data_IF_811781472671
#
_entry.id   IF_811781472671
#
_cell.length_a   1.000
_cell.length_b   1.000
_cell.length_c   1.000
_cell.angle_alpha   90.00
_cell.angle_beta   90.00
_cell.angle_gamma   90.00
#
_symmetry.space_group_name_H-M   'P 1'
#
loop_
_entity.id
_entity.type
_entity.pdbx_description
1 polymer ?
#
# COMPACT_ATOMS: atom_id res chain seq x y z
N UNK A 1 -31.81 -11.52 -18.22
CA UNK A 1 -31.03 -10.66 -16.66
C UNK A 1 -30.37 -11.79 -16.16
N UNK A 2 -29.19 -11.65 -16.25
CA UNK A 2 -28.43 -13.30 -15.06
C UNK A 2 -28.06 -12.18 -14.30
N UNK A 3 -28.40 -12.43 -13.09
CA UNK A 3 -27.95 -12.40 -11.58
C UNK A 3 -26.56 -13.24 -11.64
N UNK A 4 -25.64 -12.92 -11.87
CA UNK A 4 -24.35 -13.03 -11.12
C UNK A 4 -24.59 -12.72 -9.91
N UNK A 5 -24.22 -13.81 -8.89
CA UNK A 5 -23.68 -13.88 -7.86
C UNK A 5 -22.73 -13.35 -7.63
N UNK A 6 -22.89 -12.71 -6.08
CA UNK A 6 -21.25 -11.69 -5.27
C UNK A 6 -20.50 -12.77 -5.36
N UNK A 7 -19.61 -12.63 -6.16
CA UNK A 7 -18.55 -13.68 -6.35
C UNK A 7 -17.81 -13.28 -4.61
N UNK A 8 -17.39 -13.96 -3.73
CA UNK A 8 -16.88 -13.64 -2.69
C UNK A 8 -14.96 -13.55 -3.19
N UNK A 9 -14.58 -12.73 -3.61
CA UNK A 9 -13.37 -12.76 -4.31
C UNK A 9 -12.44 -13.24 -2.85
N UNK A 10 -11.70 -14.40 -3.20
CA UNK A 10 -10.32 -14.32 -1.92
C UNK A 10 -9.68 -14.49 -2.68
N UNK A 11 -8.43 -14.43 -2.21
CA UNK A 11 -7.12 -14.86 -3.20
C UNK A 11 -5.64 -14.99 -1.61
N UNK A 12 -4.64 -15.97 -1.93
CA UNK A 12 -3.64 -16.42 -0.92
C UNK A 12 -2.67 -16.52 -1.75
N UNK A 13 -1.44 -15.49 -1.59
CA UNK A 13 -0.36 -15.41 -2.09
C UNK A 13 0.52 -15.78 -1.13
N UNK A 14 1.22 -17.11 -0.86
CA UNK A 14 2.14 -17.72 0.07
C UNK A 14 3.72 -17.53 -0.45
N UNK A 15 3.71 -17.46 -1.46
CA UNK A 15 4.93 -17.41 -2.25
C UNK A 15 4.30 -16.11 -3.69
N UNK A 16 5.54 -15.44 -3.98
CA UNK A 16 4.96 -14.46 -5.62
C UNK A 16 5.65 -15.18 -6.91
N UNK A 17 6.42 -16.43 -6.32
CA UNK A 17 6.51 -17.29 -7.78
C UNK A 17 6.17 -17.68 -8.96
N UNK A 18 5.53 -17.23 -10.23
CA UNK A 18 4.72 -17.50 -10.75
C UNK A 18 3.18 -16.86 -10.62
N UNK A 19 2.64 -16.26 -9.37
CA UNK A 19 1.91 -15.53 -9.14
C UNK A 19 1.40 -14.56 -10.46
N UNK A 20 0.09 -14.11 -10.46
CA UNK A 20 -0.23 -13.23 -12.01
C UNK A 20 -0.27 -11.65 -10.67
N UNK A 21 0.53 -11.17 -10.94
CA UNK A 21 0.66 -9.96 -10.29
C UNK A 21 1.27 -9.01 -10.89
N UNK A 22 0.20 -7.43 -11.16
CA UNK A 22 1.18 -6.49 -12.07
C UNK A 22 2.21 -5.88 -11.10
N UNK A 23 3.28 -5.38 -11.90
CA UNK A 23 4.64 -4.96 -10.73
C UNK A 23 4.86 -3.73 -12.20
N UNK A 24 5.10 -2.69 -11.23
CA UNK A 24 5.28 -1.33 -11.56
C UNK A 24 6.71 -0.96 -10.77
N UNK A 25 7.03 0.20 -11.58
CA UNK A 25 8.46 0.57 -10.97
C UNK A 25 9.67 0.13 -10.77
N UNK A 26 10.22 -0.47 -9.19
CA UNK A 26 11.43 -1.14 -8.88
C UNK A 26 11.04 -2.58 -8.87
N UNK A 27 9.84 -2.91 -7.92
CA UNK A 27 9.20 -4.08 -8.06
C UNK A 27 9.35 -5.22 -8.89
N UNK A 28 9.86 -6.11 -7.95
CA UNK A 28 9.96 -7.69 -8.91
C UNK A 28 9.83 -8.82 -7.83
N UNK A 29 9.77 -9.72 -8.60
CA UNK A 29 9.52 -11.06 -7.86
C UNK A 29 11.67 -11.88 -7.85
N UNK A 30 11.89 -11.67 -6.92
CA UNK A 30 13.70 -12.37 -6.47
C UNK A 30 13.51 -13.60 -6.77
N UNK A 31 14.45 -14.49 -6.93
CA UNK A 31 14.66 -15.78 -7.26
C UNK A 31 14.10 -16.83 -5.81
N UNK A 32 14.17 -16.48 -5.13
CA UNK A 32 13.77 -16.81 -3.85
C UNK A 32 12.20 -17.13 -4.23
N UNK A 33 11.05 -16.09 -4.78
CA UNK A 33 10.54 -16.12 -4.63
C UNK A 33 8.99 -15.06 -4.09
N UNK A 34 9.89 -13.98 -3.01
CA UNK A 34 9.53 -13.08 -2.30
C UNK A 34 9.01 -11.34 -3.56
N UNK A 35 7.91 -10.97 -3.55
CA UNK A 35 7.84 -10.27 -3.78
C UNK A 35 9.12 -8.88 -3.16
N UNK A 36 9.54 -8.08 -3.88
CA UNK A 36 10.69 -7.24 -3.54
C UNK A 36 10.00 -5.69 -4.32
N UNK A 37 9.56 -4.58 -3.62
CA UNK A 37 8.99 -3.47 -4.46
C UNK A 37 9.85 -2.49 -4.33
N UNK A 38 11.06 -2.57 -3.49
CA UNK A 38 12.14 -1.93 -3.41
C UNK A 38 13.69 -2.64 -2.94
N UNK A 39 14.47 -1.73 -3.49
CA UNK A 39 15.54 -2.49 -2.92
C UNK A 39 16.80 -1.54 -1.89
N UNK A 40 17.98 -2.16 -2.15
CA UNK A 40 19.12 -0.96 -0.75
C UNK A 40 19.76 0.32 -2.11
N UNK A 41 18.78 0.40 -3.09
CA UNK A 41 19.43 1.94 -3.92
C UNK A 41 18.15 2.94 -3.55
N UNK A 42 18.96 4.28 -3.87
CA UNK A 42 18.09 5.22 -3.00
C UNK A 42 16.74 6.02 -3.86
N UNK A 43 16.11 6.59 -3.76
CA UNK A 43 14.64 7.24 -3.94
C UNK A 43 14.00 5.97 -5.09
N UNK A 44 14.29 4.66 -4.45
CA UNK A 44 13.45 3.95 -5.33
C UNK A 44 11.46 3.90 -5.16
N UNK A 45 10.55 3.39 -5.82
CA UNK A 45 9.11 3.31 -5.70
C UNK A 45 9.35 1.94 -6.38
N UNK A 46 8.20 1.24 -6.00
CA UNK A 46 7.58 0.49 -6.54
C UNK A 46 6.33 -0.63 -6.34
N UNK A 47 5.44 -0.67 -6.98
CA UNK A 47 4.31 -1.41 -6.56
C UNK A 47 3.81 -2.85 -7.26
N UNK A 48 2.68 -3.10 -6.41
CA UNK A 48 2.27 -4.56 -6.71
C UNK A 48 0.80 -4.54 -6.67
N UNK A 49 0.28 -4.94 -7.79
CA UNK A 49 -1.28 -5.04 -7.69
C UNK A 49 -1.74 -6.18 -8.03
N UNK A 50 -2.99 -6.67 -7.80
CA UNK A 50 -4.38 -7.93 -8.11
C UNK A 50 -4.23 -7.28 -9.27
N UNK A 51 -4.41 -8.23 -10.50
CA UNK A 51 -4.57 -7.78 -12.00
C UNK A 51 -5.72 -7.84 -12.47
N UNK A 52 -6.50 -8.30 -11.55
CA UNK A 52 -7.68 -8.37 -11.76
C UNK A 52 -8.74 -7.07 -11.13
N UNK A 53 -9.66 -5.86 -11.35
CA UNK A 53 -10.09 -4.98 -10.51
C UNK A 53 -11.31 -6.26 -9.83
N UNK A 54 -11.20 -5.46 -8.37
CA UNK A 54 -11.59 -5.48 -7.31
C UNK A 54 -13.29 -4.70 -7.15
N UNK A 55 -14.69 -4.86 -7.19
CA UNK A 55 -15.38 -4.06 -6.59
C UNK A 55 -16.07 -3.67 -5.36
N UNK A 56 -15.48 -2.49 -4.71
CA UNK A 56 -16.18 -1.88 -3.35
C UNK A 56 -17.09 -1.54 -2.90
N UNK A 57 -17.65 -1.43 -3.93
CA UNK A 57 -19.52 -0.48 -4.19
C UNK A 57 -20.19 -0.83 -5.06
N UNK A 58 -21.58 -1.07 -4.57
CA UNK A 58 -22.65 -1.60 -5.59
C UNK A 58 -22.90 -0.22 -5.78
N UNK A 59 -22.96 -0.02 -7.27
CA UNK A 59 -23.86 1.38 -7.79
C UNK A 59 -25.19 1.09 -8.20
N UNK A 60 -26.04 0.27 -8.43
CA UNK A 60 -27.40 0.31 -8.17
C UNK A 60 -28.11 0.67 -6.83
N UNK A 61 -27.59 -0.04 -5.77
CA UNK A 61 -27.97 0.78 -4.14
C UNK A 61 -27.43 0.95 -3.61
N UNK A 62 -26.04 1.43 -3.53
CA UNK A 62 -25.36 2.44 -3.20
C UNK A 62 -24.66 1.22 -1.91
N UNK A 63 -25.08 0.13 -1.83
CA UNK A 63 -24.02 -1.11 -0.83
C UNK A 63 -22.52 -1.17 -1.20
N UNK A 64 -21.84 -0.90 0.57
CA UNK A 64 -20.13 -1.38 0.03
C UNK A 64 -20.19 -2.61 0.37
N UNK A 65 -19.07 -2.91 -0.06
CA UNK A 65 -18.53 -4.31 0.36
C UNK A 65 -17.29 -4.58 1.27
N UNK A 66 -17.69 -5.10 2.98
CA UNK A 66 -16.60 -5.30 3.46
C UNK A 66 -15.27 -6.27 2.74
N UNK A 67 -14.24 -5.93 3.45
CA UNK A 67 -13.31 -6.99 3.03
C UNK A 67 -12.19 -6.66 4.74
N UNK A 68 -11.43 -7.84 4.06
CA UNK A 68 -9.69 -7.77 5.01
C UNK A 68 -9.22 -8.38 4.11
N UNK A 69 -7.56 -7.93 4.16
CA UNK A 69 -6.54 -8.25 3.77
C UNK A 69 -5.60 -8.35 5.18
N UNK A 70 -4.84 -9.53 4.78
CA UNK A 70 -3.40 -9.55 5.79
C UNK A 70 -2.18 -9.83 5.02
N UNK A 71 -1.02 -8.38 5.13
CA UNK A 71 -0.24 -8.52 4.55
C UNK A 71 1.19 -8.82 5.66
N UNK A 72 2.19 -9.82 5.38
CA UNK A 72 2.84 -10.19 6.15
C UNK A 72 4.40 -9.64 4.93
N UNK A 73 5.44 -8.38 5.65
CA UNK A 73 6.51 -7.88 5.06
C UNK A 73 7.29 -7.77 5.82
N UNK A 74 8.95 -7.37 5.73
CA UNK A 74 10.04 -7.19 6.04
C UNK A 74 10.70 -5.78 5.79
N UNK A 75 11.19 -5.00 6.40
CA UNK A 75 11.48 -3.74 5.99
C UNK A 75 13.45 -3.97 6.13
N UNK A 76 14.13 -4.25 5.29
CA UNK A 76 15.23 -4.78 5.58
C UNK A 76 16.44 -3.28 5.12
N UNK A 77 16.96 -2.79 6.26
CA UNK A 77 17.99 -1.39 6.33
C UNK A 77 19.15 -1.76 5.92
N UNK A 78 19.70 -0.82 4.85
CA UNK A 78 20.95 -1.21 4.47
C UNK A 78 21.97 -0.92 5.17
N UNK A 79 21.67 0.50 6.86
CA UNK A 79 22.52 0.42 7.26
C UNK A 79 21.85 0.72 8.71
N UNK A 80 22.25 -0.23 9.41
CA UNK A 80 21.53 -0.07 11.07
C UNK A 80 21.06 1.33 11.27
N UNK A 81 19.78 1.42 11.31
CA UNK A 81 19.13 2.54 12.27
C UNK A 81 18.44 3.31 10.66
N UNK A 82 18.69 3.15 9.81
CA UNK A 82 18.58 3.52 8.57
C UNK A 82 17.49 3.29 7.57
N UNK A 83 16.19 3.43 7.62
CA UNK A 83 15.03 2.52 6.89
C UNK A 83 14.83 3.07 6.18
N UNK A 84 14.03 2.56 5.09
CA UNK A 84 13.18 3.09 4.02
C UNK A 84 12.22 4.31 4.70
N UNK A 85 11.21 4.90 3.94
CA UNK A 85 10.40 5.66 4.22
C UNK A 85 8.66 5.35 4.58
N UNK A 86 8.92 3.77 3.81
CA UNK A 86 7.77 2.93 4.16
C UNK A 86 7.28 1.96 2.97
N UNK A 87 6.06 1.30 3.48
CA UNK A 87 4.69 0.59 2.55
C UNK A 87 3.63 0.80 2.61
N UNK A 88 2.34 1.12 1.84
CA UNK A 88 1.01 0.98 1.66
C UNK A 88 0.58 -0.14 1.30
N UNK A 89 -0.61 -0.56 1.96
CA UNK A 89 -1.55 -1.11 1.03
C UNK A 89 -2.47 -0.08 0.70
N UNK A 90 -2.77 -0.23 -1.03
CA UNK A 90 -3.68 1.06 -1.68
C UNK A 90 -4.85 0.38 -2.12
N UNK A 91 -5.93 0.84 -2.14
CA UNK A 91 -7.34 0.70 -3.20
C UNK A 91 -7.11 1.81 -4.50
N UNK A 92 -7.29 1.44 -5.27
CA UNK A 92 -7.39 3.15 -6.29
C UNK A 92 -7.89 2.47 -7.67
N UNK A 93 -8.65 3.23 -8.03
CA UNK A 93 -9.52 2.98 -9.27
C UNK A 93 -8.70 2.45 -10.55
N UNK A 94 -7.28 3.05 -10.47
CA UNK A 94 -6.42 2.18 -11.33
C UNK A 94 -5.15 1.79 -10.95
N UNK A 95 -4.22 0.96 -11.55
CA UNK A 95 -2.52 0.93 -11.24
C UNK A 95 -1.91 1.73 -11.41
N UNK A 96 -2.09 2.50 -12.50
CA UNK A 96 -1.38 4.22 -12.87
C UNK A 96 -1.58 4.93 -11.94
N UNK A 97 -0.22 5.48 -10.86
CA UNK A 97 -0.75 6.44 -10.31
C UNK A 97 0.14 7.16 -10.31
N UNK A 98 -0.14 8.31 -11.41
CA UNK A 98 0.14 9.30 -11.88
C UNK A 98 1.25 10.76 -11.12
N UNK A 99 1.99 10.22 -11.98
CA UNK A 99 3.34 11.80 -10.93
C UNK A 99 3.70 11.18 -9.21
N UNK A 100 2.99 9.64 -9.28
CA UNK A 100 3.43 9.29 -7.79
C UNK A 100 5.19 9.27 -7.77
N UNK A 101 5.58 10.05 -6.34
CA UNK A 101 7.28 9.64 -5.84
C UNK A 101 7.76 9.01 -5.36
N UNK A 102 9.11 8.96 -4.81
CA UNK A 102 9.38 8.10 -4.18
C UNK A 102 9.29 8.52 -2.62
N UNK A 103 10.48 7.97 -1.75
CA UNK A 103 10.58 8.76 -0.75
C UNK A 103 9.17 9.27 0.45
N UNK A 104 8.86 10.53 0.64
CA UNK A 104 8.03 10.57 1.91
C UNK A 104 6.94 10.69 1.20
N UNK A 105 6.49 10.43 -0.04
CA UNK A 105 5.33 10.23 -1.00
C UNK A 105 4.91 8.74 -1.28
N UNK A 106 5.34 7.50 -0.40
CA UNK A 106 5.24 6.21 -0.32
C UNK A 106 5.22 5.93 -1.82
N UNK A 107 5.32 6.29 -2.82
CA UNK A 107 4.76 5.92 -4.30
C UNK A 107 3.40 5.96 -4.50
N UNK A 108 2.51 6.97 -3.60
CA UNK A 108 1.61 7.25 -4.22
C UNK A 108 0.93 8.63 -5.02
N UNK A 109 1.09 9.32 -4.19
CA UNK A 109 1.11 11.03 -4.24
C UNK A 109 2.41 12.05 -4.87
N UNK A 110 2.31 12.99 -5.10
CA UNK A 110 3.44 14.41 -5.47
C UNK A 110 2.84 15.77 -4.65
N UNK A 111 3.98 16.43 -5.03
CA UNK A 111 3.67 17.94 -4.23
C UNK A 111 2.76 18.71 -4.88
N UNK A 112 2.38 18.14 -6.19
CA UNK A 112 1.14 19.16 -6.65
C UNK A 112 -0.20 18.27 -6.59
N UNK A 113 -0.67 16.93 -6.28
CA UNK A 113 -1.57 15.84 -6.20
C UNK A 113 -1.87 15.42 -4.52
N UNK A 114 -1.25 15.24 -4.11
CA UNK A 114 -1.06 14.98 -2.72
C UNK A 114 -2.01 15.55 -2.01
N UNK A 115 -3.28 14.86 -1.33
CA UNK A 115 -4.57 14.99 -1.19
C UNK A 115 -5.96 15.82 -2.26
N UNK A 116 -5.65 15.88 -3.41
CA UNK A 116 -6.62 16.03 -4.60
C UNK A 116 -7.70 15.10 -4.34
N UNK A 117 -9.02 15.32 -4.49
CA UNK A 117 -9.74 14.12 -4.36
C UNK A 117 -10.15 13.53 -5.38
N UNK A 118 -9.47 13.93 -6.22
CA UNK A 118 -9.77 13.30 -7.83
C UNK A 118 -8.90 12.10 -7.98
N UNK A 119 -7.86 11.94 -6.78
CA UNK A 119 -6.90 11.02 -6.62
C UNK A 119 -7.58 9.24 -6.01
N UNK A 120 -8.76 9.18 -5.71
CA UNK A 120 -9.65 8.29 -5.47
C UNK A 120 -9.02 7.00 -4.57
N UNK A 121 -7.86 7.52 -4.26
CA UNK A 121 -7.04 6.22 -3.23
C UNK A 121 -7.12 6.25 -1.62
N UNK A 122 -7.13 5.01 -1.28
CA UNK A 122 -7.74 4.71 0.04
C UNK A 122 -5.94 3.97 0.27
N UNK A 123 -5.24 4.89 1.18
CA UNK A 123 -4.27 3.74 2.19
C UNK A 123 -4.22 3.28 3.28
N UNK A 124 -3.39 1.89 3.93
CA UNK A 124 -3.14 1.77 5.07
C UNK A 124 -1.60 1.67 5.11
N UNK A 125 -1.03 2.87 5.47
CA UNK A 125 0.54 2.74 5.65
C UNK A 125 1.13 2.46 7.07
N UNK A 126 2.39 1.45 6.45
CA UNK A 126 3.51 1.87 7.66
C UNK A 126 4.34 2.73 7.51
N UNK A 127 4.43 3.79 7.94
CA UNK A 127 5.27 5.13 7.90
C UNK A 127 6.54 4.66 8.59
N UNK A 128 8.22 4.99 8.64
CA UNK A 128 8.88 4.91 9.02
C UNK A 128 10.04 6.03 8.96
N UNK A 129 9.33 7.07 8.87
CA UNK A 129 9.94 8.40 8.71
C UNK A 129 9.34 9.58 9.02
N UNK A 130 9.47 10.40 10.53
CA UNK A 130 8.57 11.82 10.58
C UNK A 130 8.54 12.65 9.45
N UNK A 131 7.83 13.06 8.58
CA UNK A 131 7.63 14.20 7.79
C UNK A 131 6.35 15.30 8.65
N UNK A 132 6.83 16.02 8.53
CA UNK A 132 6.07 17.18 9.31
C UNK A 132 4.80 18.03 8.41
N UNK A 133 5.04 17.93 7.10
CA UNK A 133 4.48 18.74 5.99
C UNK A 133 3.13 17.45 5.89
N UNK A 134 3.39 16.13 6.65
CA UNK A 134 2.30 14.92 6.60
C UNK A 134 1.49 15.03 7.70
N UNK A 135 2.03 15.91 8.66
CA UNK A 135 1.51 16.13 10.05
C UNK A 135 1.82 14.64 11.09
N UNK A 136 2.51 14.10 10.60
CA UNK A 136 3.02 12.89 11.23
C UNK A 136 3.23 12.78 12.80
N UNK A 137 2.77 11.84 13.33
CA UNK A 137 2.95 12.37 15.00
C UNK A 137 4.42 11.70 15.33
N UNK A 138 4.64 10.67 14.71
CA UNK A 138 6.32 10.17 14.82
C UNK A 138 6.81 9.38 13.99
N UNK A 139 8.34 8.82 13.99
CA UNK A 139 8.86 8.08 12.69
C UNK A 139 8.77 7.06 12.64
N UNK A 140 7.79 6.26 13.54
CA UNK A 140 7.20 5.07 12.95
C UNK A 140 5.31 4.77 13.72
N UNK A 141 4.66 4.71 12.52
CA UNK A 141 3.24 5.08 12.62
C UNK A 141 2.62 3.94 11.38
N UNK A 142 1.26 3.60 11.87
CA UNK A 142 0.66 3.10 10.69
C UNK A 142 -0.56 4.12 10.45
N UNK A 143 -0.98 4.74 9.62
CA UNK A 143 -1.72 5.50 9.32
C UNK A 143 -3.06 4.98 8.30
N UNK A 144 -4.27 5.53 8.22
CA UNK A 144 -4.93 5.79 7.19
C UNK A 144 -5.46 7.02 6.30
N UNK A 145 -4.87 6.83 5.18
CA UNK A 145 -4.69 7.63 4.10
C UNK A 145 -6.27 7.60 3.02
N UNK A 146 -6.53 8.93 2.93
CA UNK A 146 -7.74 8.95 2.13
C UNK A 146 -6.73 10.06 1.35
N UNK A 147 -6.75 9.74 -0.61
CA UNK A 147 -6.86 10.73 -0.89
C UNK A 147 -5.17 11.38 -1.08
N UNK A 148 -4.19 11.41 -0.13
CA UNK A 148 -3.01 12.80 0.15
C UNK A 148 -2.74 11.33 1.97
N UNK A 149 -1.35 11.85 1.79
CA UNK A 149 -0.57 11.29 2.98
C UNK A 149 -0.94 12.59 4.24
N UNK A 150 -1.61 12.67 4.42
CA UNK A 150 -2.27 13.55 5.90
C UNK A 150 -3.06 12.33 6.42
N UNK A 151 -2.75 11.37 7.04
CA UNK A 151 -3.86 10.34 7.66
C UNK A 151 -4.62 10.86 8.80
N UNK A 152 -6.01 10.55 8.08
CA UNK A 152 -7.44 10.40 9.15
C UNK A 152 -7.66 9.95 10.18
N UNK A 153 -6.51 8.66 10.63
CA UNK A 153 -6.55 7.97 11.75
C UNK A 153 -5.12 7.78 11.66
N UNK A 154 -4.14 7.19 12.98
CA UNK A 154 -3.22 7.03 12.83
C UNK A 154 -3.05 5.79 13.97
N UNK A 155 -1.91 5.25 14.16
CA UNK A 155 -1.12 4.60 15.61
C UNK A 155 0.13 4.12 16.05
N UNK A 156 1.00 4.46 16.69
CA UNK A 156 2.09 4.20 16.92
C UNK A 156 2.47 2.42 16.76
N UNK A 157 3.46 2.66 16.04
CA UNK A 157 4.24 1.12 16.39
C UNK A 157 5.14 1.08 17.18
N UNK A 158 5.35 0.47 18.32
CA UNK A 158 5.88 0.12 19.63
C UNK A 158 7.13 -0.82 19.42
N UNK A 159 7.24 -1.81 18.85
CA UNK A 159 8.12 -2.57 18.77
C UNK A 159 8.92 -3.18 17.21
N UNK A 160 10.14 -3.48 17.54
CA UNK A 160 11.26 -3.27 16.63
C UNK A 160 11.34 -4.82 16.02
N UNK A 161 10.31 -5.44 15.51
CA UNK A 161 10.37 -6.46 14.85
C UNK A 161 10.60 -6.29 13.48
N UNK A 162 11.54 -6.99 13.07
CA UNK A 162 11.85 -7.37 11.34
C UNK A 162 10.53 -7.73 10.53
N UNK A 163 9.93 -8.65 10.98
CA UNK A 163 8.92 -9.01 10.21
C UNK A 163 7.61 -8.57 10.75
N UNK A 164 6.82 -7.50 10.14
CA UNK A 164 5.48 -7.04 10.62
C UNK A 164 4.06 -7.51 9.68
N UNK A 165 3.53 -7.80 10.80
CA UNK A 165 2.04 -7.85 10.02
C UNK A 165 0.79 -6.89 9.90
N UNK A 166 0.65 -6.67 8.91
CA UNK A 166 -1.20 -5.65 8.89
C UNK A 166 -2.02 -6.32 8.88
N UNK A 167 -3.09 -6.49 9.37
CA UNK A 167 -4.22 -7.04 9.18
C UNK A 167 -5.28 -5.37 9.19
N UNK A 168 -5.82 -5.44 7.57
CA UNK A 168 -6.95 -4.52 7.24
C UNK A 168 -8.30 -5.39 7.88
N UNK A 169 -9.23 -5.01 8.18
CA UNK A 169 -10.62 -5.07 8.23
C UNK A 169 -11.64 -3.82 8.26
N UNK A 170 -12.19 -3.69 6.71
CA UNK A 170 -13.40 -2.81 6.92
C UNK A 170 -14.68 -3.16 6.25
#
# INVERSE_FOLDING_TARGET
MSSTALEDTSFIYNRFRGAKISLDGEAQIIPNGLLMLTNQSKRQLGHAFYPYPLRFKNLPDGNVFTFSTTLVFEILPKFQNFYGHGIAFVITPSRALPGARPTQYLGISNESNNGNLSNHVVAVEQDTIKNSEFSDINDNHVGIDINGLTSVSFAQVSYAISIKVITVRI
#
